data_IF_475935191144
#
_entry.id   IF_475935191144
#
_cell.length_a   1.000
_cell.length_b   1.000
_cell.length_c   1.000
_cell.angle_alpha   90.00
_cell.angle_beta   90.00
_cell.angle_gamma   90.00
#
_symmetry.space_group_name_H-M   'P 1'
#
loop_
_entity.id
_entity.type
_entity.pdbx_description
1 polymer ?
#
# COMPACT_ATOMS: atom_id res chain seq x y z
N UNK A 1 23.24 20.22 -4.99
CA UNK A 1 22.09 19.12 -5.62
C UNK A 1 20.71 18.78 -4.48
N UNK A 2 19.48 19.62 -4.74
CA UNK A 2 18.61 19.07 -4.21
C UNK A 2 17.85 17.78 -3.90
N UNK A 3 17.83 17.05 -2.79
CA UNK A 3 17.95 15.42 -2.60
C UNK A 3 16.21 15.42 -3.18
N UNK A 4 16.03 15.11 -3.73
CA UNK A 4 14.22 14.36 -3.21
C UNK A 4 14.13 13.84 -2.47
N UNK A 5 13.37 14.99 -1.50
CA UNK A 5 12.05 14.43 -0.04
C UNK A 5 11.02 12.97 -0.78
N UNK A 6 10.95 12.32 -0.21
CA UNK A 6 9.80 11.23 -0.31
C UNK A 6 9.34 11.15 1.31
N UNK A 7 8.13 11.71 1.58
CA UNK A 7 7.17 10.87 2.51
C UNK A 7 6.32 10.07 2.18
N UNK A 8 6.17 8.69 3.45
CA UNK A 8 5.45 7.96 3.31
C UNK A 8 4.99 7.83 4.62
N UNK A 9 3.17 7.54 4.08
CA UNK A 9 2.45 7.31 5.25
C UNK A 9 1.98 5.93 5.06
N UNK A 10 2.04 4.83 6.07
CA UNK A 10 1.42 3.71 5.93
C UNK A 10 0.55 3.86 6.66
N UNK A 11 -0.17 2.86 7.12
CA UNK A 11 -1.80 2.03 7.45
C UNK A 11 -2.92 3.93 7.36
N UNK A 12 -3.04 4.25 5.95
CA UNK A 12 -3.14 6.08 5.96
C UNK A 12 -4.54 5.80 6.32
N UNK A 13 -5.56 4.88 6.10
CA UNK A 13 -6.89 4.64 6.26
C UNK A 13 -7.14 4.86 7.63
N UNK A 14 -6.16 4.85 9.01
CA UNK A 14 -6.72 5.61 10.17
C UNK A 14 -6.90 6.91 9.92
N UNK A 15 -6.21 7.43 8.88
CA UNK A 15 -6.08 9.53 8.70
C UNK A 15 -7.35 9.94 9.06
N UNK A 16 -8.20 11.05 10.14
CA UNK A 16 -8.70 11.38 10.17
C UNK A 16 -9.31 12.53 8.94
N UNK A 17 -10.71 13.07 8.38
CA UNK A 17 -10.33 14.00 7.41
C UNK A 17 -9.75 15.06 7.94
N UNK A 18 -9.73 15.52 8.90
CA UNK A 18 -8.78 16.73 9.10
C UNK A 18 -7.50 16.79 8.52
N UNK A 19 -6.67 15.67 9.23
CA UNK A 19 -5.88 15.30 8.31
C UNK A 19 -5.54 15.23 6.76
N UNK A 20 -6.22 14.46 6.67
CA UNK A 20 -6.01 14.58 5.04
C UNK A 20 -6.29 16.38 4.57
N UNK A 21 -7.14 16.80 4.86
CA UNK A 21 -7.35 18.34 4.50
C UNK A 21 -5.70 19.09 4.70
N UNK A 22 -5.27 18.85 5.98
CA UNK A 22 -4.02 19.58 6.45
C UNK A 22 -3.06 18.89 5.35
N UNK A 23 -3.20 17.83 4.87
CA UNK A 23 -2.20 17.18 3.87
C UNK A 23 -2.10 18.04 2.56
N UNK A 24 -3.54 17.93 2.25
CA UNK A 24 -3.80 18.82 1.10
C UNK A 24 -3.36 20.27 0.86
N UNK A 25 -3.25 20.97 2.01
CA UNK A 25 -2.74 21.89 2.69
C UNK A 25 -1.15 22.22 2.71
N UNK A 26 -0.62 21.02 2.74
CA UNK A 26 0.68 21.24 2.69
C UNK A 26 1.48 21.00 1.06
N UNK A 27 0.61 20.35 0.41
CA UNK A 27 0.79 20.21 -1.11
C UNK A 27 0.66 21.44 -1.42
N UNK A 28 0.53 21.95 -0.97
CA UNK A 28 -0.35 23.75 -1.66
C UNK A 28 0.90 24.50 -1.33
N UNK A 29 1.91 24.02 -0.44
CA UNK A 29 2.88 25.18 0.17
C UNK A 29 4.07 25.36 -0.64
N UNK A 30 3.87 25.18 -2.17
CA UNK A 30 4.95 25.37 -3.44
C UNK A 30 4.20 26.48 -4.16
N UNK A 31 4.39 27.89 -3.36
CA UNK A 31 4.74 28.98 -4.14
C UNK A 31 5.50 29.34 -5.27
N UNK A 32 6.27 27.95 -5.82
CA UNK A 32 7.63 28.84 -6.52
C UNK A 32 7.50 27.00 -7.14
N UNK A 33 6.97 26.91 -7.67
CA UNK A 33 6.90 25.57 -8.91
C UNK A 33 7.98 24.49 -8.51
N UNK A 34 8.72 24.51 -7.47
CA UNK A 34 9.39 22.91 -6.83
C UNK A 34 9.03 22.34 -6.16
N UNK A 35 8.54 21.44 -6.41
CA UNK A 35 7.73 20.34 -5.78
C UNK A 35 9.10 20.04 -4.82
N UNK A 36 8.30 20.09 -3.72
CA UNK A 36 9.62 19.99 -2.52
C UNK A 36 9.49 18.89 -1.32
N UNK A 37 8.69 18.19 -2.40
CA UNK A 37 8.47 16.69 -1.58
C UNK A 37 7.72 15.76 -2.64
N UNK A 38 7.23 14.27 -2.85
CA UNK A 38 6.63 13.77 -2.91
C UNK A 38 5.96 12.65 -1.83
N UNK A 39 4.26 12.73 -1.51
CA UNK A 39 3.63 11.87 -0.51
C UNK A 39 2.93 10.93 -1.32
N UNK A 40 3.34 9.70 -0.19
CA UNK A 40 2.89 8.37 -0.84
C UNK A 40 2.15 7.78 0.71
N UNK A 41 0.97 7.21 -0.02
CA UNK A 41 -0.22 6.95 1.10
C UNK A 41 -0.21 5.38 0.83
N UNK A 42 0.03 4.45 1.62
CA UNK A 42 -0.06 3.18 1.67
C UNK A 42 -1.43 3.29 2.84
N UNK A 43 -2.10 1.89 2.14
CA UNK A 43 -3.26 1.66 3.10
C UNK A 43 -4.61 0.72 2.67
N UNK A 44 -4.73 0.15 3.03
CA UNK A 44 -6.37 -0.82 3.34
C UNK A 44 -7.12 0.01 2.09
N UNK A 45 -7.63 -1.04 1.26
CA UNK A 45 -8.81 -0.54 0.08
C UNK A 45 -10.03 0.43 0.25
N UNK A 46 -9.72 0.30 2.11
CA UNK A 46 -11.25 1.22 2.49
C UNK A 46 -10.61 2.68 2.23
N UNK A 47 -9.18 3.43 2.09
CA UNK A 47 -8.80 4.34 1.75
C UNK A 47 -9.10 5.13 0.85
N UNK A 48 -9.37 3.93 -0.38
CA UNK A 48 -10.15 4.62 -1.71
C UNK A 48 -11.35 4.98 -1.32
N UNK A 49 -12.11 4.36 -0.33
CA UNK A 49 -13.77 4.95 -0.66
C UNK A 49 -13.51 6.04 0.33
N UNK A 50 -12.61 6.23 1.20
CA UNK A 50 -12.69 7.89 1.91
C UNK A 50 -12.38 8.89 0.98
N UNK A 51 -11.00 8.57 0.18
CA UNK A 51 -10.78 9.46 -0.68
C UNK A 51 -11.82 9.71 -2.15
N UNK A 52 -12.62 9.13 -2.07
CA UNK A 52 -13.83 9.31 -3.15
C UNK A 52 -14.73 10.57 -2.75
N UNK A 53 -14.76 10.50 -1.45
CA UNK A 53 -15.77 11.50 -0.86
C UNK A 53 -15.95 12.76 -1.36
N UNK A 54 -16.58 13.86 -1.78
CA UNK A 54 -16.72 14.78 -2.07
C UNK A 54 -15.71 16.11 -0.98
N UNK A 55 -15.65 15.73 -0.10
CA UNK A 55 -15.17 16.60 1.14
C UNK A 55 -13.01 16.63 0.38
N UNK A 56 -13.06 15.39 -0.60
CA UNK A 56 -11.12 14.85 -0.61
C UNK A 56 -11.27 15.41 -1.86
N UNK A 57 -11.91 15.42 -2.67
CA UNK A 57 -11.95 15.44 -4.20
C UNK A 57 -10.64 16.85 -4.24
N UNK A 58 -9.92 17.53 -3.88
CA UNK A 58 -9.54 18.16 -4.44
C UNK A 58 -8.02 17.91 -3.69
N UNK A 59 -7.85 17.05 -2.92
CA UNK A 59 -6.50 15.96 -2.55
C UNK A 59 -6.45 14.59 -3.64
N UNK A 60 -7.73 13.73 -4.27
CA UNK A 60 -7.99 13.24 -5.59
C UNK A 60 -7.23 13.36 -6.39
N UNK A 61 -7.65 14.82 -6.62
CA UNK A 61 -7.04 15.36 -8.27
C UNK A 61 -5.44 15.74 -7.95
N UNK A 62 -5.22 15.39 -7.49
CA UNK A 62 -3.69 15.33 -6.97
C UNK A 62 -2.64 14.26 -7.06
N UNK A 63 -3.49 12.80 -6.40
CA UNK A 63 -2.92 12.01 -6.76
C UNK A 63 -2.51 11.27 -8.51
N UNK A 64 -1.24 11.68 -8.49
CA UNK A 64 -0.66 11.31 -10.31
C UNK A 64 -0.68 9.81 -10.51
N UNK A 65 -0.40 8.92 -9.44
CA UNK A 65 -0.16 7.19 -9.36
C UNK A 65 -1.02 6.77 -8.53
N UNK A 66 -1.89 5.72 -8.77
CA UNK A 66 -2.83 5.14 -8.40
C UNK A 66 -2.76 3.54 -8.13
N UNK A 67 -1.73 2.37 -7.59
CA UNK A 67 -2.19 1.12 -7.44
C UNK A 67 -2.34 0.18 -6.22
N UNK A 68 -3.59 -0.68 -6.85
CA UNK A 68 -3.94 -1.27 -6.18
C UNK A 68 -3.32 -3.18 -6.08
N UNK A 69 -2.61 -3.15 -5.10
CA UNK A 69 -2.06 -4.24 -4.86
C UNK A 69 -3.02 -5.47 -4.57
N UNK A 70 -3.08 -6.51 -5.29
CA UNK A 70 -3.96 -7.42 -5.22
C UNK A 70 -3.23 -8.54 -4.74
N UNK A 71 -3.74 -9.51 -3.45
CA UNK A 71 -3.29 -10.56 -3.12
C UNK A 71 -2.76 -11.46 -3.54
N UNK A 72 -1.63 -12.63 -3.49
CA UNK A 72 -1.17 -13.35 -4.54
C UNK A 72 -2.47 -14.25 -4.59
N UNK A 73 -1.53 -14.70 -6.05
CA UNK A 73 -2.37 -15.65 -6.92
C UNK A 73 -2.16 -17.16 -6.25
N UNK A 74 -3.13 -18.24 -6.16
CA UNK A 74 -3.15 -19.24 -6.31
C UNK A 74 -2.05 -20.35 -6.49
N UNK A 75 -1.32 -19.63 -7.68
CA UNK A 75 -0.21 -20.43 -8.11
C UNK A 75 1.51 -19.47 -7.22
N UNK A 76 0.97 -18.35 -6.74
CA UNK A 76 1.63 -17.87 -5.70
C UNK A 76 2.25 -18.06 -4.48
N UNK A 77 0.60 -18.30 -4.12
CA UNK A 77 0.88 -18.83 -2.59
C UNK A 77 1.46 -19.96 -2.05
N UNK A 78 1.81 -21.47 -3.10
CA UNK A 78 2.92 -22.29 -2.65
C UNK A 78 4.15 -21.89 -2.15
N UNK A 79 4.37 -20.71 -3.71
CA UNK A 79 5.83 -20.71 -3.95
C UNK A 79 6.65 -19.44 -3.10
N UNK A 80 5.28 -18.69 -2.42
CA UNK A 80 5.49 -17.75 -1.24
C UNK A 80 5.74 -18.61 0.11
N UNK A 81 4.93 -19.69 0.48
CA UNK A 81 5.20 -20.39 1.53
C UNK A 81 6.36 -21.12 1.37
N UNK A 82 6.71 -22.20 0.46
CA UNK A 82 7.96 -22.44 0.26
C UNK A 82 9.50 -21.69 0.61
N UNK A 83 9.41 -19.89 -0.05
CA UNK A 83 10.28 -19.15 0.13
C UNK A 83 10.26 -18.89 1.57
N UNK A 84 9.11 -18.68 2.54
CA UNK A 84 8.86 -18.32 3.73
C UNK A 84 10.04 -19.45 4.62
N UNK A 85 9.52 -20.77 4.06
CA UNK A 85 9.92 -21.55 4.94
C UNK A 85 11.62 -21.91 4.70
N UNK A 86 12.09 -21.89 3.64
CA UNK A 86 13.67 -21.50 3.29
C UNK A 86 14.36 -20.89 3.81
N UNK A 87 13.57 -19.54 4.23
CA UNK A 87 14.24 -18.34 4.71
C UNK A 87 14.39 -18.72 6.19
N UNK A 88 13.47 -19.30 6.75
CA UNK A 88 13.65 -19.83 8.34
C UNK A 88 14.56 -21.25 8.51
N UNK A 89 15.14 -21.40 7.22
CA UNK A 89 16.00 -22.44 7.37
C UNK A 89 15.28 -23.98 7.80
N UNK A 90 13.97 -23.81 7.36
CA UNK A 90 13.15 -25.33 6.86
C UNK A 90 13.14 -25.75 5.28
N UNK A 91 12.97 -27.10 5.49
CA UNK A 91 13.03 -27.65 3.90
C UNK A 91 11.44 -27.69 3.48
N UNK A 92 11.46 -27.74 1.89
CA UNK A 92 10.39 -27.87 1.60
C UNK A 92 9.44 -29.25 1.35
N UNK A 93 9.72 -29.63 2.51
CA UNK A 93 9.53 -31.31 2.69
C UNK A 93 8.54 -31.07 4.21
N UNK A 94 8.37 -29.92 4.69
CA UNK A 94 8.10 -29.71 6.04
C UNK A 94 6.68 -29.71 5.54
N UNK A 95 5.75 -29.19 4.66
CA UNK A 95 4.02 -29.27 4.33
C UNK A 95 4.29 -30.37 3.65
N UNK A 96 3.26 -31.31 3.60
CA UNK A 96 3.06 -32.11 1.93
C UNK A 96 1.74 -31.22 1.36
N UNK A 97 1.38 -32.51 0.08
CA UNK A 97 0.85 -31.99 -1.26
C UNK A 97 -0.85 -30.66 -0.25
N UNK A 98 -1.47 -32.00 0.81
CA UNK A 98 -2.95 -31.69 1.30
C UNK A 98 -2.95 -30.40 1.87
N UNK A 99 -1.62 -30.21 2.42
CA UNK A 99 -1.65 -29.02 3.87
C UNK A 99 -1.20 -27.25 2.54
N UNK A 100 -0.34 -27.92 1.83
CA UNK A 100 -0.48 -26.61 1.00
C UNK A 100 -1.41 -26.41 0.17
N UNK A 101 -2.24 -27.39 -0.34
CA UNK A 101 -3.44 -27.32 -1.08
C UNK A 101 -4.67 -26.26 -0.11
N UNK A 102 -4.67 -26.85 1.25
CA UNK A 102 -5.29 -26.54 2.23
C UNK A 102 -5.19 -24.77 2.44
N UNK A 103 -3.88 -24.37 2.47
CA UNK A 103 -2.84 -22.85 2.88
C UNK A 103 -3.69 -22.27 1.65
N UNK A 104 -3.68 -22.86 0.32
CA UNK A 104 -3.49 -21.80 -0.74
C UNK A 104 -5.03 -21.41 -1.34
N UNK A 105 -6.19 -22.54 -0.14
CA UNK A 105 -8.17 -22.27 -0.60
C UNK A 105 -8.27 -21.39 0.22
N UNK A 106 -7.38 -21.19 1.74
CA UNK A 106 -7.67 -20.10 2.46
C UNK A 106 -7.20 -18.99 2.84
N UNK A 107 -5.57 -19.00 2.49
CA UNK A 107 -5.40 -17.76 2.10
C UNK A 107 -6.22 -17.22 0.59
N UNK A 108 -7.24 -16.47 0.75
CA UNK A 108 -7.75 -15.68 -0.26
C UNK A 108 -7.72 -13.91 0.49
#
# INVERSE_FOLDING_TARGET
KKQPLIITIDEAQYLSNVVLKDLKMLMNFNYDSLNCFTLILCGEPYLNSTLTKPMHESLRQRITVHYNFQGLGPDEIPKYIHHKIRLAGGSDTMLDGAALSALTTYCK
#
